data_IF_405508933960
#
_entry.id   IF_405508933960
#
_cell.length_a   1.000
_cell.length_b   1.000
_cell.length_c   1.000
_cell.angle_alpha   90.00
_cell.angle_beta   90.00
_cell.angle_gamma   90.00
#
_symmetry.space_group_name_H-M   'P 1'
#
loop_
_entity.id
_entity.type
_entity.pdbx_description
1 polymer ?
#
# COMPACT_ATOMS: atom_id res chain seq x y z
N UNK A 1 62.21 -0.06 -1.81
CA UNK A 1 61.14 -0.53 -2.61
C UNK A 1 60.46 -1.22 -1.51
N UNK A 2 60.49 -0.81 0.25
CA UNK A 2 59.91 -1.52 1.42
C UNK A 2 59.11 -0.99 1.97
N UNK A 3 59.28 0.53 1.20
CA UNK A 3 58.13 1.21 2.24
C UNK A 3 56.50 1.78 2.13
N UNK A 4 56.70 1.27 0.52
CA UNK A 4 55.20 1.53 -0.09
C UNK A 4 54.20 0.69 0.49
N UNK A 5 54.06 -0.50 0.70
CA UNK A 5 53.12 -1.45 1.03
C UNK A 5 52.36 -1.56 2.43
N UNK A 6 52.87 -0.55 3.14
CA UNK A 6 52.18 -0.07 4.67
C UNK A 6 50.84 0.73 3.95
N UNK A 7 50.56 1.20 2.98
CA UNK A 7 49.66 2.46 3.36
C UNK A 7 48.37 1.84 2.47
N UNK A 8 48.56 0.81 2.14
CA UNK A 8 47.27 0.41 1.24
C UNK A 8 45.78 -0.80 2.75
N UNK A 9 46.77 -1.01 3.82
CA UNK A 9 46.15 -2.20 4.48
C UNK A 9 45.00 -1.74 5.22
N UNK A 10 44.69 -0.26 5.34
CA UNK A 10 44.05 0.64 6.40
C UNK A 10 42.66 0.97 5.54
N UNK A 11 42.37 0.34 4.66
CA UNK A 11 41.01 1.02 4.03
C UNK A 11 40.09 -0.42 3.40
N UNK A 12 39.97 -1.11 4.47
CA UNK A 12 39.05 -2.64 4.08
C UNK A 12 38.03 -2.99 5.39
N UNK A 13 37.98 -1.97 6.52
CA UNK A 13 37.43 -2.52 7.60
C UNK A 13 35.98 -1.31 7.66
N UNK A 14 35.52 -0.52 6.53
CA UNK A 14 34.07 0.19 6.29
C UNK A 14 32.90 -0.82 5.98
N UNK A 15 32.86 -1.68 5.21
CA UNK A 15 31.65 -2.05 4.41
C UNK A 15 31.13 -2.95 5.11
N UNK A 16 30.90 -3.01 6.49
CA UNK A 16 29.67 -4.22 7.14
C UNK A 16 28.82 -3.36 8.58
N UNK A 17 28.12 -2.44 8.10
CA UNK A 17 27.28 -1.89 9.23
C UNK A 17 25.96 -2.88 8.79
N UNK A 18 25.77 -3.24 9.79
CA UNK A 18 24.32 -4.16 10.14
C UNK A 18 23.41 -3.42 9.84
N UNK A 19 22.33 -3.71 8.56
CA UNK A 19 21.14 -3.14 8.10
C UNK A 19 19.98 -3.04 9.24
N UNK A 20 20.07 -1.87 9.51
CA UNK A 20 18.89 -2.50 10.51
C UNK A 20 17.81 -1.93 10.04
N UNK A 21 16.69 -3.40 10.15
CA UNK A 21 16.05 -3.00 9.08
C UNK A 21 15.00 -1.38 9.19
N UNK A 22 14.87 -0.37 8.38
CA UNK A 22 14.16 0.65 8.19
C UNK A 22 12.79 0.38 8.21
N UNK A 23 12.23 1.01 8.89
CA UNK A 23 10.61 0.92 9.40
C UNK A 23 10.31 1.47 8.22
N UNK A 24 8.99 0.80 8.08
CA UNK A 24 8.13 1.71 7.04
C UNK A 24 7.68 3.33 7.01
N UNK A 25 8.20 4.08 6.00
CA UNK A 25 8.04 5.51 6.15
C UNK A 25 6.70 5.69 6.62
N UNK A 26 6.71 6.65 7.51
CA UNK A 26 5.02 6.88 7.55
C UNK A 26 4.37 7.02 6.65
N UNK A 27 3.53 6.25 5.60
CA UNK A 27 2.93 6.64 4.37
C UNK A 27 1.45 7.57 4.50
N UNK A 28 1.65 8.57 3.77
CA UNK A 28 1.00 9.73 4.16
C UNK A 28 1.33 11.34 3.70
N UNK A 29 2.38 11.04 2.77
CA UNK A 29 3.35 12.72 2.25
C UNK A 29 2.34 13.42 1.78
N UNK A 30 0.82 13.62 1.78
CA UNK A 30 0.20 13.98 1.02
C UNK A 30 -1.31 14.63 2.12
N UNK A 31 -1.13 14.28 3.23
CA UNK A 31 -2.34 14.47 4.09
C UNK A 31 -4.06 13.84 3.61
N UNK A 32 -4.11 13.17 2.36
CA UNK A 32 -5.55 12.86 2.05
C UNK A 32 -5.41 11.49 2.14
N UNK A 33 -4.47 10.93 2.49
CA UNK A 33 -4.67 9.50 3.09
C UNK A 33 -4.32 9.44 4.12
N UNK A 34 -5.03 8.50 4.90
CA UNK A 34 -5.26 8.25 6.72
C UNK A 34 -4.66 6.37 6.33
N UNK A 35 -3.85 6.46 7.10
CA UNK A 35 -3.30 4.96 7.31
C UNK A 35 -3.13 4.64 8.82
N UNK A 36 -3.80 2.75 9.50
CA UNK A 36 -4.25 2.51 10.08
C UNK A 36 -3.57 1.16 10.14
N UNK A 37 -3.25 0.52 11.35
CA UNK A 37 -2.58 -0.67 11.29
C UNK A 37 -3.32 -1.47 12.48
N UNK A 38 -3.27 -3.13 12.46
CA UNK A 38 -3.94 -3.70 13.33
C UNK A 38 -3.31 -5.16 13.33
N UNK A 39 -2.92 -5.55 14.23
CA UNK A 39 -2.17 -7.41 14.16
C UNK A 39 -3.48 -8.16 14.06
N UNK A 40 -3.13 -9.16 13.38
CA UNK A 40 -4.37 -10.50 13.74
C UNK A 40 -3.86 -10.84 12.50
N UNK A 41 -5.50 -12.09 11.71
CA UNK A 41 -5.28 -12.72 10.64
C UNK A 41 -5.79 -11.61 9.29
N UNK A 42 -5.10 -11.86 8.28
CA UNK A 42 -5.60 -10.85 7.15
C UNK A 42 -7.22 -10.94 7.17
N UNK A 43 -7.34 -12.29 6.91
CA UNK A 43 -8.83 -12.69 6.24
C UNK A 43 -9.76 -12.23 7.00
N UNK A 44 -9.46 -12.12 8.85
CA UNK A 44 -10.62 -11.50 9.86
C UNK A 44 -10.89 -10.08 9.94
N UNK A 45 -9.22 -9.26 9.71
CA UNK A 45 -8.78 -7.74 9.37
C UNK A 45 -9.62 -7.35 8.55
N UNK A 46 -9.60 -7.91 7.03
CA UNK A 46 -10.84 -7.53 6.07
C UNK A 46 -11.96 -7.86 6.27
N UNK A 47 -12.39 -9.08 6.96
CA UNK A 47 -14.14 -9.34 6.91
C UNK A 47 -14.50 -8.27 8.08
N UNK A 48 -13.82 -8.15 9.19
CA UNK A 48 -14.11 -6.65 9.85
C UNK A 48 -14.23 -5.43 9.08
N UNK A 49 -12.88 -4.97 8.42
CA UNK A 49 -13.62 -4.45 7.56
C UNK A 49 -14.44 -4.15 6.86
N UNK A 50 -14.62 -4.84 6.15
CA UNK A 50 -15.70 -5.32 4.97
C UNK A 50 -17.56 -4.63 6.03
N UNK A 51 -17.05 -5.40 7.02
CA UNK A 51 -18.81 -5.61 8.01
C UNK A 51 -18.83 -4.15 8.53
N UNK A 52 -17.78 -3.26 8.99
CA UNK A 52 -17.62 -2.10 9.24
C UNK A 52 -17.83 -0.89 8.21
N UNK A 53 -17.39 -1.20 7.20
CA UNK A 53 -17.88 -0.22 5.72
C UNK A 53 -19.49 -0.09 5.49
N UNK A 54 -19.71 -1.61 5.52
CA UNK A 54 -21.25 -2.13 5.36
C UNK A 54 -22.27 -1.57 6.45
N UNK A 55 -22.03 -1.53 8.03
CA UNK A 55 -22.14 -1.27 9.14
C UNK A 55 -22.06 0.44 9.44
N UNK A 56 -21.72 0.95 8.65
CA UNK A 56 -21.94 2.22 8.24
C UNK A 56 -22.95 2.36 7.72
N UNK A 57 -23.55 1.83 6.59
CA UNK A 57 -24.63 1.97 5.77
C UNK A 57 -24.31 2.67 4.42
N UNK A 58 -22.36 1.91 4.35
CA UNK A 58 -21.50 2.09 2.72
C UNK A 58 -22.04 0.70 2.07
N UNK A 59 -22.26 0.90 0.55
CA UNK A 59 -22.73 -0.57 -0.47
C UNK A 59 -21.48 -0.70 -0.69
N UNK A 60 -20.83 -1.84 -0.60
CA UNK A 60 -19.63 -2.24 -1.26
C UNK A 60 -19.67 -2.61 -2.51
N UNK A 61 -19.22 -1.74 -3.79
CA UNK A 61 -19.47 -2.29 -5.03
C UNK A 61 -18.48 -3.00 -5.87
N UNK A 62 -17.40 -2.74 -4.90
CA UNK A 62 -16.17 -3.80 -5.78
C UNK A 62 -15.28 -4.42 -4.66
N UNK A 63 -14.87 -5.89 -4.91
CA UNK A 63 -13.83 -5.85 -3.76
C UNK A 63 -12.56 -6.62 -5.10
N UNK A 64 -11.67 -5.55 -5.13
CA UNK A 64 -9.99 -6.27 -6.03
C UNK A 64 -9.05 -6.79 -5.40
N UNK A 65 -9.04 -7.66 -5.77
CA UNK A 65 -7.37 -9.06 -5.20
C UNK A 65 -6.34 -7.80 -5.49
N UNK A 66 -5.78 -7.20 -5.45
CA UNK A 66 -4.71 -6.40 -6.31
C UNK A 66 -3.34 -6.95 -5.97
N UNK A 67 -3.20 -8.35 -4.94
CA UNK A 67 -1.78 -8.63 -4.98
C UNK A 67 -1.76 -9.95 -6.16
N UNK A 68 -2.95 -10.69 -6.11
CA UNK A 68 -3.28 -11.84 -7.41
C UNK A 68 -2.91 -10.73 -9.05
N UNK A 69 -3.42 -9.51 -8.81
CA UNK A 69 -3.57 -8.90 -10.08
C UNK A 69 -2.07 -8.70 -10.40
N UNK A 70 -1.20 -8.03 -9.06
CA UNK A 70 0.40 -8.11 -9.75
C UNK A 70 0.96 -9.51 -9.70
N UNK A 71 1.08 -10.51 -9.26
CA UNK A 71 1.33 -11.50 -9.70
C UNK A 71 1.22 -12.20 -10.86
N UNK A 72 -0.09 -11.52 -11.59
CA UNK A 72 -0.16 -12.34 -12.73
C UNK A 72 0.81 -11.00 -13.56
N UNK A 73 0.03 -9.83 -13.83
CA UNK A 73 0.94 -8.79 -14.50
C UNK A 73 2.48 -8.59 -14.22
N UNK A 74 2.47 -9.20 -13.52
CA UNK A 74 4.45 -8.61 -13.30
C UNK A 74 4.97 -9.22 -13.79
N UNK A 75 4.67 -10.62 -15.03
CA UNK A 75 5.33 -11.20 -15.53
C UNK A 75 5.52 -10.93 -17.05
N UNK A 76 3.91 -10.04 -17.35
CA UNK A 76 4.36 -9.55 -18.49
C UNK A 76 4.66 -8.01 -18.76
N UNK A 77 5.29 -7.50 -17.78
CA UNK A 77 6.53 -6.30 -17.69
C UNK A 77 7.66 -6.35 -17.06
N UNK A 78 8.03 -7.76 -16.94
CA UNK A 78 9.10 -8.48 -16.19
C UNK A 78 9.57 -7.60 -14.74
N UNK A 79 8.40 -7.90 -14.30
CA UNK A 79 8.45 -7.07 -12.95
C UNK A 79 8.63 -8.72 -11.93
N UNK A 80 9.40 -8.52 -10.95
CA UNK A 80 9.85 -9.55 -10.05
C UNK A 80 9.69 -9.79 -8.25
N UNK A 81 9.56 -7.96 -8.15
CA UNK A 81 9.47 -8.10 -6.91
C UNK A 81 7.62 -8.10 -5.92
N UNK A 82 8.04 -9.17 -5.24
CA UNK A 82 6.40 -9.20 -4.43
C UNK A 82 6.19 -7.90 -3.74
N UNK A 83 5.30 -7.03 -4.15
CA UNK A 83 4.57 -5.95 -3.44
C UNK A 83 4.23 -6.45 -2.08
N UNK A 84 2.95 -7.68 -2.23
CA UNK A 84 1.74 -7.91 -1.38
C UNK A 84 1.71 -9.04 -1.12
N UNK A 85 2.21 -9.76 0.18
CA UNK A 85 1.20 -10.92 0.70
C UNK A 85 0.03 -11.33 0.24
N UNK A 86 -1.07 -10.17 0.79
CA UNK A 86 -2.11 -10.01 0.91
C UNK A 86 -2.36 -8.74 0.56
N UNK A 87 -3.10 -8.42 -0.44
CA UNK A 87 -3.09 -6.71 -1.21
C UNK A 87 -4.70 -6.77 -1.71
N UNK A 88 -5.50 -6.02 -0.81
CA UNK A 88 -6.92 -6.43 -1.49
C UNK A 88 -7.81 -4.96 -1.19
N UNK A 89 -8.21 -4.31 -1.89
CA UNK A 89 -8.98 -3.07 -1.74
C UNK A 89 -10.89 -3.38 -2.07
N UNK A 90 -11.43 -2.56 -1.49
CA UNK A 90 -12.76 -2.49 -1.41
C UNK A 90 -13.09 -0.66 -1.58
N UNK A 91 -13.72 -0.86 -3.32
CA UNK A 91 -14.73 0.11 -3.60
C UNK A 91 -15.97 -0.01 -3.03
N UNK A 92 -16.41 1.52 -2.35
CA UNK A 92 -18.18 1.87 -1.55
C UNK A 92 -18.43 2.46 -2.10
N UNK A 93 -19.77 2.93 -2.01
CA UNK A 93 -20.51 4.18 -2.72
C UNK A 93 -20.97 4.41 -1.07
N UNK A 94 -21.33 5.63 -0.87
CA UNK A 94 -22.21 6.52 0.02
C UNK A 94 -23.23 6.58 -1.15
N UNK A 95 -24.80 6.46 -0.92
CA UNK A 95 -25.91 7.24 -1.82
C UNK A 95 -25.61 8.37 -1.32
N UNK A 96 -26.16 8.90 0.00
CA UNK A 96 -26.28 10.64 0.48
C UNK A 96 -25.12 11.22 -0.01
N UNK A 97 -23.80 10.81 -0.07
CA UNK A 97 -22.43 11.54 -0.29
C UNK A 97 -22.49 11.86 -2.36
N UNK A 98 -22.54 10.85 -3.07
CA UNK A 98 -22.13 10.45 -4.30
C UNK A 98 -23.36 11.33 -4.63
N UNK A 99 -24.76 11.48 -4.21
CA UNK A 99 -25.78 12.33 -4.79
C UNK A 99 -25.59 13.69 -4.74
N UNK A 100 -25.69 14.21 -3.62
CA UNK A 100 -25.12 15.55 -2.86
C UNK A 100 -23.95 15.76 -4.13
N UNK A 101 -22.88 15.26 -4.03
CA UNK A 101 -21.65 15.62 -5.19
C UNK A 101 -21.92 16.01 -6.68
N UNK A 102 -22.82 15.11 -7.40
CA UNK A 102 -23.11 14.73 -8.47
C UNK A 102 -23.76 15.56 -8.81
N UNK A 103 -25.41 16.19 -7.84
CA UNK A 103 -25.89 17.46 -8.02
C UNK A 103 -25.17 18.85 -7.95
N UNK A 104 -24.21 18.85 -7.78
CA UNK A 104 -23.21 19.98 -7.24
C UNK A 104 -22.80 20.25 -8.26
N UNK A 105 -22.08 18.89 -9.08
CA UNK A 105 -21.23 18.93 -10.58
C UNK A 105 -21.25 17.63 -11.11
N UNK A 106 -21.97 17.30 -11.99
CA UNK A 106 -21.98 16.10 -12.82
C UNK A 106 -20.77 15.24 -13.07
N UNK A 107 -19.28 16.00 -12.85
CA UNK A 107 -18.22 15.47 -13.43
C UNK A 107 -17.56 15.27 -11.92
N UNK A 108 -18.32 15.40 -10.70
CA UNK A 108 -17.88 14.44 -9.27
C UNK A 108 -18.28 12.79 -10.00
N UNK A 109 -18.64 12.27 -10.76
CA UNK A 109 -18.75 11.08 -11.08
C UNK A 109 -17.12 10.48 -11.03
N UNK A 110 -16.47 11.00 -11.70
CA UNK A 110 -14.95 10.47 -11.02
C UNK A 110 -14.76 10.04 -9.76
N UNK A 111 -15.11 10.54 -8.82
CA UNK A 111 -14.70 10.14 -7.67
C UNK A 111 -15.29 8.71 -7.27
N UNK A 112 -16.71 8.41 -7.67
CA UNK A 112 -17.46 7.69 -7.43
C UNK A 112 -17.04 6.21 -8.22
N UNK A 113 -16.92 5.05 -7.44
CA UNK A 113 -17.35 4.71 -6.05
C UNK A 113 -15.36 5.23 -5.63
N UNK A 114 -15.93 5.48 -4.09
CA UNK A 114 -15.03 5.77 -2.86
C UNK A 114 -14.25 4.51 -3.14
N UNK A 115 -12.61 4.68 -2.33
CA UNK A 115 -11.74 3.52 -1.99
C UNK A 115 -10.94 4.25 -0.50
#
# INVERSE_FOLDING_TARGET
>A
MRTIVLLFSLLALAACQPQTPKAPAAAGANGHMKMYSKEGKFENIRDDLKAAIEGRGLKIDNHSFISEMLDRTGKDIGATAKVYTGGEAFSFCSAVVSRKTMEADANNIVFCPYT
#
